data_IF_119122996743
#
_entry.id   IF_119122996743
#
_cell.length_a   1.000
_cell.length_b   1.000
_cell.length_c   1.000
_cell.angle_alpha   90.00
_cell.angle_beta   90.00
_cell.angle_gamma   90.00
#
_symmetry.space_group_name_H-M   'P 1'
#
loop_
_entity.id
_entity.type
_entity.pdbx_description
1 polymer ?
#
# COMPACT_ATOMS: atom_id res chain seq x y z
N UNK A 1 -18.32 -41.87 -28.65
CA UNK A 1 -19.18 -41.48 -27.24
C UNK A 1 -17.81 -41.23 -26.81
N UNK A 2 -16.48 -42.03 -26.23
CA UNK A 2 -15.71 -42.18 -25.34
C UNK A 2 -14.68 -40.84 -25.54
N UNK A 3 -14.16 -40.47 -26.89
CA UNK A 3 -13.07 -39.43 -26.86
C UNK A 3 -13.22 -37.90 -26.48
N UNK A 4 -14.62 -37.64 -25.70
CA UNK A 4 -15.17 -36.24 -25.28
C UNK A 4 -14.97 -36.10 -23.97
N UNK A 5 -14.62 -37.19 -23.10
CA UNK A 5 -15.11 -37.38 -21.65
C UNK A 5 -13.57 -37.08 -21.43
N UNK A 6 -12.39 -37.62 -22.04
CA UNK A 6 -11.22 -37.74 -21.76
C UNK A 6 -10.49 -35.81 -21.66
N UNK A 7 -10.78 -34.74 -22.62
CA UNK A 7 -10.90 -33.56 -22.12
C UNK A 7 -11.26 -33.28 -21.73
N UNK A 8 -12.68 -33.27 -20.84
CA UNK A 8 -13.80 -32.78 -19.62
C UNK A 8 -12.55 -32.73 -18.47
N UNK A 9 -12.12 -34.54 -18.15
CA UNK A 9 -11.41 -34.71 -16.66
C UNK A 9 -10.27 -34.03 -16.66
N UNK A 10 -9.53 -34.06 -18.27
CA UNK A 10 -7.93 -33.38 -17.96
C UNK A 10 -8.33 -31.97 -17.62
N UNK A 11 -9.13 -31.08 -18.09
CA UNK A 11 -10.08 -29.63 -17.82
C UNK A 11 -10.11 -29.45 -16.11
N UNK A 12 -10.66 -30.58 -15.76
CA UNK A 12 -11.58 -30.45 -14.41
C UNK A 12 -10.35 -30.97 -13.18
N UNK A 13 -9.49 -31.92 -14.17
CA UNK A 13 -8.06 -32.15 -12.96
C UNK A 13 -7.50 -30.78 -13.00
N UNK A 14 -7.02 -29.57 -14.25
CA UNK A 14 -6.04 -28.48 -14.12
C UNK A 14 -6.80 -27.66 -13.36
N UNK A 15 -8.22 -27.77 -13.72
CA UNK A 15 -8.85 -26.61 -12.59
C UNK A 15 -8.99 -27.05 -11.25
N UNK A 16 -8.95 -28.14 -10.81
CA UNK A 16 -8.78 -28.55 -8.79
C UNK A 16 -7.10 -28.54 -8.87
N UNK A 17 -6.20 -28.73 -9.91
CA UNK A 17 -5.02 -28.31 -9.32
C UNK A 17 -4.56 -26.99 -9.05
N UNK A 18 -5.10 -26.02 -10.05
CA UNK A 18 -4.96 -24.89 -10.36
C UNK A 18 -5.78 -24.01 -8.97
N UNK A 19 -6.80 -24.48 -8.71
CA UNK A 19 -7.21 -23.81 -7.19
C UNK A 19 -6.42 -23.95 -6.30
N UNK A 20 -5.95 -25.51 -6.42
CA UNK A 20 -4.92 -26.42 -5.34
C UNK A 20 -3.80 -25.23 -4.77
N UNK A 21 -3.24 -24.84 -5.82
CA UNK A 21 -1.93 -24.50 -6.05
C UNK A 21 -2.74 -22.83 -5.48
N UNK A 22 -3.76 -22.52 -6.37
CA UNK A 22 -4.10 -21.17 -5.54
C UNK A 22 -4.36 -20.72 -3.78
N UNK A 23 -5.13 -21.77 -3.45
CA UNK A 23 -5.27 -21.93 -2.14
C UNK A 23 -3.88 -22.07 -1.32
N UNK A 24 -3.00 -23.13 -1.83
CA UNK A 24 -1.70 -22.72 -0.99
C UNK A 24 -0.52 -21.92 -1.25
N UNK A 25 -0.92 -21.37 -2.34
CA UNK A 25 -0.06 -20.06 -2.56
C UNK A 25 -0.55 -18.81 -2.05
N UNK A 26 -1.53 -18.70 -1.73
CA UNK A 26 -2.42 -17.79 -0.41
C UNK A 26 -1.96 -18.04 1.03
N UNK A 27 -2.12 -18.87 1.24
CA UNK A 27 -1.84 -19.50 2.86
C UNK A 27 0.12 -19.32 2.97
N UNK A 28 0.72 -19.62 2.11
CA UNK A 28 2.10 -19.30 2.16
C UNK A 28 2.71 -18.05 2.56
N UNK A 29 1.95 -17.14 2.06
CA UNK A 29 2.43 -15.96 1.34
C UNK A 29 1.18 -14.93 2.29
N UNK A 30 0.24 -15.61 2.69
CA UNK A 30 -0.68 -14.42 3.84
C UNK A 30 0.06 -13.94 5.05
N UNK A 31 -0.02 -12.29 4.95
CA UNK A 31 0.41 -11.82 6.25
C UNK A 31 -0.06 -12.55 7.44
N UNK A 32 0.67 -12.18 8.44
CA UNK A 32 0.57 -12.97 10.13
C UNK A 32 -0.78 -12.18 10.25
N UNK A 33 -1.23 -12.49 11.40
CA UNK A 33 -2.83 -11.98 12.16
C UNK A 33 -2.49 -10.74 12.31
N UNK A 34 -3.75 -9.71 12.26
CA UNK A 34 -3.65 -8.51 12.54
C UNK A 34 -3.38 -8.15 14.12
N UNK A 35 -2.41 -6.89 14.28
CA UNK A 35 -1.65 -6.77 15.33
C UNK A 35 -2.47 -5.69 16.11
N UNK A 36 -2.70 -5.87 17.62
CA UNK A 36 -3.28 -5.23 18.72
C UNK A 36 -2.04 -5.15 19.65
N UNK A 37 -1.78 -3.92 19.72
CA UNK A 37 -0.38 -3.81 21.22
C UNK A 37 -1.19 -2.80 22.15
N UNK A 38 -0.81 -3.36 23.59
CA UNK A 38 -1.04 -3.25 24.83
C UNK A 38 -1.53 -1.57 24.85
N UNK A 39 -1.10 -0.63 24.12
CA UNK A 39 -0.89 0.82 24.16
C UNK A 39 -2.16 1.00 23.14
N UNK A 40 -2.78 0.18 22.50
CA UNK A 40 -4.30 0.35 22.16
C UNK A 40 -3.91 0.66 20.68
N UNK A 41 -2.64 0.95 19.95
CA UNK A 41 -2.02 0.47 18.48
C UNK A 41 -2.93 -0.75 18.20
N UNK A 42 -3.06 -0.56 16.55
CA UNK A 42 -3.59 -1.47 15.76
C UNK A 42 -2.79 -1.58 14.41
N UNK A 43 -2.55 -2.89 13.76
CA UNK A 43 -2.47 -3.26 12.68
C UNK A 43 -3.44 -4.29 11.95
N UNK A 44 -4.12 -3.91 11.26
CA UNK A 44 -5.26 -4.23 10.77
C UNK A 44 -5.51 -5.09 8.68
N UNK A 45 -5.13 -5.66 8.96
CA UNK A 45 -5.10 -6.64 7.03
C UNK A 45 -6.26 -6.28 6.47
N UNK A 46 -6.09 -5.79 5.38
CA UNK A 46 -7.24 -6.37 4.07
C UNK A 46 -6.67 -6.32 3.07
N UNK A 47 -7.93 -6.51 2.34
CA UNK A 47 -7.69 -6.78 0.91
C UNK A 47 -6.56 -5.54 0.34
N UNK A 48 -6.01 -5.45 -0.79
CA UNK A 48 -5.20 -3.91 -1.19
C UNK A 48 -6.78 -3.42 -2.85
N UNK A 49 -6.78 -1.97 -2.15
CA UNK A 49 -7.70 -1.25 -2.42
C UNK A 49 -7.38 -0.76 -3.73
N UNK A 50 -6.34 -1.63 -4.52
CA UNK A 50 -5.80 -1.80 -5.70
C UNK A 50 -5.34 -2.65 -6.43
N UNK A 51 -5.17 -3.01 -7.43
CA UNK A 51 -4.94 -3.93 -8.71
C UNK A 51 -3.65 -4.53 -8.12
N UNK A 52 -3.79 -5.81 -7.62
CA UNK A 52 -2.02 -6.31 -7.56
C UNK A 52 -1.61 -7.27 -9.14
N UNK A 53 -0.15 -6.47 -9.71
CA UNK A 53 -0.04 -7.03 -10.74
C UNK A 53 0.48 -8.53 -10.37
N UNK A 54 0.02 -9.49 -11.51
CA UNK A 54 0.60 -10.82 -11.30
C UNK A 54 1.87 -11.31 -11.43
N UNK A 55 2.19 -12.60 -10.08
CA UNK A 55 2.67 -12.76 -10.07
C UNK A 55 3.85 -11.76 -9.07
N UNK A 56 3.15 -11.16 -8.50
CA UNK A 56 3.96 -10.22 -7.25
C UNK A 56 2.98 -10.44 -5.76
N UNK A 57 3.51 -10.48 -4.84
CA UNK A 57 2.69 -10.60 -3.82
C UNK A 57 2.70 -9.26 -2.60
N UNK A 58 1.75 -9.06 -2.39
CA UNK A 58 1.26 -7.36 -1.54
C UNK A 58 0.83 -7.62 -0.90
N UNK A 59 0.88 -7.38 0.08
CA UNK A 59 -0.39 -6.75 1.75
C UNK A 59 -0.42 -5.33 1.56
N UNK A 60 -1.46 -5.62 2.37
CA UNK A 60 -2.20 -3.94 2.41
C UNK A 60 -3.05 -4.28 3.86
N UNK A 61 -2.81 -3.16 4.76
CA UNK A 61 -3.36 -3.02 5.90
C UNK A 61 -3.60 -1.50 6.25
N UNK A 62 -4.69 -1.72 7.37
CA UNK A 62 -4.76 -0.05 8.12
C UNK A 62 -3.98 0.02 9.44
N UNK A 63 -3.69 0.85 9.38
CA UNK A 63 -2.12 1.01 10.82
C UNK A 63 -3.46 2.36 11.22
N UNK A 64 -3.83 1.91 12.93
CA UNK A 64 -4.49 2.94 13.50
C UNK A 64 -3.08 2.74 14.69
N UNK A 65 -2.27 3.80 14.66
CA UNK A 65 -1.72 4.61 16.26
C UNK A 65 -2.34 4.61 17.32
N UNK A 66 -1.67 4.48 18.24
CA UNK A 66 -2.61 4.76 19.70
C UNK A 66 -3.28 5.75 19.62
N UNK A 67 -3.97 6.00 20.49
CA UNK A 67 -4.87 7.09 20.50
C UNK A 67 -4.00 8.57 21.45
N UNK A 68 -4.08 9.24 20.44
CA UNK A 68 -3.61 10.57 20.96
C UNK A 68 -4.47 11.08 22.32
N UNK A 69 -3.69 12.66 23.18
CA UNK A 69 -4.49 13.05 23.72
C UNK A 69 -5.74 13.71 23.39
N UNK A 70 -5.97 13.74 22.16
CA UNK A 70 -6.91 14.57 21.36
C UNK A 70 -8.24 12.97 21.09
N UNK A 71 -7.44 12.19 21.47
CA UNK A 71 -8.69 10.90 21.16
C UNK A 71 -9.11 10.84 19.62
N UNK A 72 -7.98 11.59 18.77
CA UNK A 72 -8.16 11.89 17.14
C UNK A 72 -7.98 10.29 16.21
N UNK A 73 -8.91 9.67 16.06
CA UNK A 73 -9.03 8.32 15.10
C UNK A 73 -8.45 8.88 13.70
N UNK A 74 -7.15 8.35 14.17
CA UNK A 74 -5.94 8.11 12.66
C UNK A 74 -6.33 6.59 12.20
N UNK A 75 -6.24 6.40 11.31
CA UNK A 75 -6.02 5.83 10.09
C UNK A 75 -5.16 5.74 9.08
N UNK A 76 -4.36 4.69 9.04
CA UNK A 76 -3.15 5.16 7.66
C UNK A 76 -2.51 3.92 7.07
N UNK A 77 -2.84 4.15 5.78
CA UNK A 77 -2.87 3.00 4.72
C UNK A 77 -1.31 2.53 4.99
N UNK A 78 -0.62 1.36 5.18
CA UNK A 78 0.22 0.41 4.67
C UNK A 78 0.30 -0.48 4.09
N UNK A 79 1.04 -0.34 3.15
CA UNK A 79 1.27 -1.13 1.91
C UNK A 79 2.87 -2.29 1.91
N UNK A 80 2.90 -3.45 1.68
CA UNK A 80 3.86 -4.12 2.27
C UNK A 80 4.61 -4.73 0.54
N UNK A 81 5.12 -4.96 -0.02
CA UNK A 81 5.86 -5.19 -1.59
C UNK A 81 6.85 -6.23 -0.85
N UNK A 82 6.08 -7.79 -1.18
CA UNK A 82 6.98 -8.95 -0.74
C UNK A 82 8.28 -9.22 -1.76
N UNK A 83 9.61 -9.00 -0.91
CA UNK A 83 10.11 -9.42 -1.81
C UNK A 83 10.19 -11.26 -2.78
N UNK A 84 10.87 -11.06 -3.84
CA UNK A 84 10.28 -12.75 -4.93
C UNK A 84 11.29 -13.72 -4.55
N UNK A 85 12.93 -13.05 -4.60
CA UNK A 85 13.60 -13.93 -4.37
C UNK A 85 14.09 -14.85 -2.86
N UNK A 86 14.44 -16.01 -2.95
CA UNK A 86 14.71 -17.19 -2.14
C UNK A 86 15.49 -16.73 -0.72
N UNK A 87 16.79 -15.51 -1.29
CA UNK A 87 17.39 -15.01 -0.37
C UNK A 87 17.05 -13.99 0.57
N UNK A 88 15.57 -13.58 0.32
CA UNK A 88 15.12 -12.49 0.87
C UNK A 88 15.58 -12.52 2.59
N UNK A 89 15.90 -11.38 2.60
CA UNK A 89 16.49 -10.87 3.99
C UNK A 89 15.21 -10.70 4.65
N UNK A 90 15.38 -10.74 6.38
CA UNK A 90 14.13 -10.97 7.39
C UNK A 90 13.79 -9.12 7.87
N UNK A 91 15.32 -8.44 7.67
CA UNK A 91 14.51 -7.43 7.94
C UNK A 91 13.39 -6.46 6.75
N UNK A 92 12.96 -5.29 6.83
CA UNK A 92 11.87 -5.15 6.17
C UNK A 92 12.78 -3.17 5.94
N UNK A 93 12.80 -2.50 4.91
CA UNK A 93 12.78 -1.51 4.17
C UNK A 93 11.68 -1.08 4.50
N UNK A 94 11.80 0.40 5.52
CA UNK A 94 10.31 1.35 5.20
C UNK A 94 10.96 2.51 4.67
N UNK A 95 10.11 2.75 3.82
CA UNK A 95 9.89 4.18 2.90
C UNK A 95 9.12 4.93 3.25
N UNK A 96 9.83 6.24 3.79
CA UNK A 96 8.98 7.27 4.20
C UNK A 96 8.99 8.46 3.17
N UNK A 97 7.60 9.21 2.63
CA UNK A 97 7.59 10.60 2.00
C UNK A 97 8.14 11.20 2.09
N UNK A 98 8.96 12.39 1.37
CA UNK A 98 9.59 12.72 2.03
C UNK A 98 8.45 14.84 1.99
N UNK A 99 9.45 15.95 2.06
CA UNK A 99 8.20 17.07 1.87
C UNK A 99 8.19 17.79 3.41
N UNK A 100 7.12 18.33 3.63
CA UNK A 100 6.41 17.88 4.62
C UNK A 100 4.53 17.68 3.97
N UNK A 101 4.03 16.78 3.87
CA UNK A 101 2.34 16.63 3.10
C UNK A 101 2.63 15.99 2.18
N UNK A 102 3.88 15.21 1.67
CA UNK A 102 3.65 14.54 0.60
C UNK A 102 2.77 13.24 0.99
N UNK A 103 2.57 12.80 0.02
CA UNK A 103 1.72 11.14 0.24
C UNK A 103 2.27 10.42 -0.25
N UNK A 104 2.90 8.99 0.15
CA UNK A 104 3.50 7.52 -0.81
C UNK A 104 2.77 7.49 -1.89
N UNK A 105 1.85 7.87 -2.82
CA UNK A 105 1.33 7.33 -4.17
C UNK A 105 0.92 5.89 -3.72
N UNK A 106 0.10 5.95 -2.94
CA UNK A 106 -0.22 4.57 -2.46
C UNK A 106 -1.66 4.26 -3.17
N UNK A 107 -2.41 5.19 -3.83
CA UNK A 107 -3.71 4.99 -4.84
C UNK A 107 -3.55 4.08 -6.05
N UNK A 108 -4.77 3.88 -6.16
CA UNK A 108 -4.60 2.85 -7.37
C UNK A 108 -4.28 3.33 -8.64
N UNK A 109 -4.11 4.49 -8.74
CA UNK A 109 -3.75 5.48 -10.22
C UNK A 109 -2.19 5.55 -10.01
N UNK A 110 -1.51 5.36 -8.80
CA UNK A 110 0.13 5.70 -8.42
C UNK A 110 0.60 4.16 -8.30
N UNK A 111 0.17 3.23 -7.56
CA UNK A 111 1.10 2.27 -6.96
C UNK A 111 1.78 1.79 -8.08
N UNK A 112 1.38 1.59 -9.16
CA UNK A 112 2.11 1.03 -10.68
C UNK A 112 3.30 1.35 -10.34
N UNK A 113 4.06 2.69 -10.78
CA UNK A 113 5.04 2.98 -10.33
C UNK A 113 6.28 2.45 -9.42
N UNK A 114 5.44 1.67 -8.21
CA UNK A 114 6.56 1.33 -7.06
C UNK A 114 6.79 0.16 -7.74
N UNK A 115 6.20 -0.46 -8.11
CA UNK A 115 6.39 -1.86 -8.76
C UNK A 115 7.19 -1.82 -9.55
N UNK A 116 7.42 -0.54 -10.59
CA UNK A 116 8.19 -0.17 -11.29
C UNK A 116 9.52 -0.04 -10.89
N UNK A 117 9.55 0.37 -10.11
CA UNK A 117 10.87 1.06 -9.32
C UNK A 117 11.60 -0.46 -8.36
N UNK A 118 10.66 -0.84 -7.57
CA UNK A 118 11.00 -2.23 -7.51
C UNK A 118 11.64 -3.75 -8.30
N UNK A 119 11.39 -2.93 -9.55
CA UNK A 119 11.80 -3.48 -10.70
C UNK A 119 13.36 -3.53 -10.88
N UNK A 120 13.46 -2.28 -10.67
CA UNK A 120 15.09 -1.87 -11.59
C UNK A 120 15.86 -1.60 -9.89
N UNK A 121 16.09 -2.04 -8.97
CA UNK A 121 16.39 -2.74 -8.35
C UNK A 121 16.78 -3.54 -7.21
N UNK A 122 17.95 -4.19 -7.27
CA UNK A 122 18.49 -5.13 -6.30
C UNK A 122 18.27 -5.61 -4.56
N UNK A 123 17.33 -5.14 -4.49
CA UNK A 123 17.11 -4.63 -2.74
C UNK A 123 16.23 -6.26 -2.52
N UNK A 124 16.95 -7.31 -1.49
CA UNK A 124 16.62 -8.49 -1.22
C UNK A 124 15.75 -8.15 -0.22
N UNK A 125 15.29 -7.16 0.13
CA UNK A 125 14.13 -6.81 1.23
C UNK A 125 12.43 -6.61 1.23
N UNK A 126 11.80 -7.42 2.10
CA UNK A 126 10.56 -6.56 2.00
C UNK A 126 10.53 -4.91 2.04
N UNK A 127 9.58 -4.57 1.07
CA UNK A 127 9.79 -2.50 1.03
C UNK A 127 7.81 -2.44 1.61
N UNK A 128 8.19 -1.68 3.07
CA UNK A 128 7.18 -1.08 3.22
C UNK A 128 7.28 0.16 3.10
N UNK A 129 5.55 1.00 2.72
CA UNK A 129 5.52 2.44 2.54
C UNK A 129 4.00 2.55 3.25
N UNK A 130 3.83 3.56 3.36
CA UNK A 130 2.61 3.70 4.21
C UNK A 130 2.75 5.71 4.09
N UNK A 131 1.32 5.88 4.07
CA UNK A 131 1.05 7.51 4.38
C UNK A 131 1.25 8.24 5.40
N UNK A 132 1.56 8.84 6.00
CA UNK A 132 1.79 9.84 6.79
C UNK A 132 0.75 10.60 7.26
N UNK A 133 0.62 10.88 8.58
CA UNK A 133 -0.61 11.15 9.24
C UNK A 133 -0.80 12.53 8.19
N UNK A 134 -1.99 12.91 7.78
CA UNK A 134 -2.52 13.81 6.76
C UNK A 134 -2.55 13.62 5.84
N UNK A 135 -1.80 12.89 5.05
CA UNK A 135 -0.90 12.71 3.56
C UNK A 135 -1.79 11.27 2.46
N UNK A 136 -1.74 11.57 1.18
CA UNK A 136 -1.89 10.52 0.76
C UNK A 136 -3.58 9.98 0.95
N UNK A 137 -3.95 8.48 1.44
CA UNK A 137 -4.89 8.33 1.89
C UNK A 137 -4.98 7.87 3.07
N UNK A 138 -4.55 8.54 3.82
CA UNK A 138 -4.11 8.99 5.42
C UNK A 138 -5.06 9.62 5.67
N UNK A 139 -6.14 9.30 6.92
CA UNK A 139 -7.06 10.08 7.63
C UNK A 139 -6.64 10.59 8.97
N UNK A 140 -7.34 11.91 9.86
CA UNK A 140 -8.09 12.53 9.11
C UNK A 140 -7.01 13.39 8.29
N UNK A 141 -7.52 14.26 7.56
CA UNK A 141 -6.91 15.64 6.68
C UNK A 141 -7.00 16.66 7.34
N UNK A 142 -5.68 17.51 7.42
CA UNK A 142 -5.69 18.37 7.84
C UNK A 142 -6.61 19.61 7.19
N UNK A 143 -7.76 20.33 7.58
CA UNK A 143 -8.36 21.34 6.69
C UNK A 143 -7.99 22.64 7.16
N UNK A 144 -7.61 23.47 6.09
CA UNK A 144 -7.14 24.53 6.36
C UNK A 144 -7.66 25.34 5.74
N UNK A 145 -8.94 26.11 6.15
CA UNK A 145 -9.67 26.78 5.08
C UNK A 145 -9.44 28.31 5.13
N UNK A 146 -8.62 28.77 6.01
CA UNK A 146 -8.29 30.39 5.87
C UNK A 146 -7.03 30.13 5.24
N UNK A 147 -6.01 29.06 5.14
CA UNK A 147 -4.85 28.88 4.09
C UNK A 147 -5.28 28.96 2.88
N UNK A 148 -5.96 28.49 2.58
CA UNK A 148 -5.83 28.03 0.88
C UNK A 148 -7.00 29.22 0.52
N UNK A 149 -7.95 30.25 1.16
CA UNK A 149 -8.58 31.53 1.15
C UNK A 149 -7.26 32.41 0.93
N UNK A 150 -6.28 32.89 1.49
CA UNK A 150 -4.93 33.47 1.56
C UNK A 150 -4.23 32.71 -0.14
N UNK A 151 -3.94 31.68 0.27
CA UNK A 151 -3.37 31.14 -1.02
C UNK A 151 -4.08 31.62 -2.68
N UNK A 152 -5.31 31.34 -2.40
CA UNK A 152 -6.09 32.04 -3.74
C UNK A 152 -6.22 32.87 -3.96
N UNK A 153 -6.48 34.11 -3.19
CA UNK A 153 -5.60 35.39 -3.52
C UNK A 153 -4.24 36.11 -3.55
N UNK A 154 -3.29 35.41 -3.17
CA UNK A 154 -1.81 36.00 -3.19
C UNK A 154 -1.48 34.90 -4.93
N UNK A 155 -2.14 34.14 -5.48
CA UNK A 155 -1.71 33.38 -6.16
C UNK A 155 -2.44 34.53 -7.68
N UNK A 156 -3.80 35.14 -7.26
CA UNK A 156 -3.99 36.22 -8.33
C UNK A 156 -3.29 37.49 -8.31
N UNK A 157 -2.60 37.96 -7.08
CA UNK A 157 -2.04 39.11 -7.38
C UNK A 157 -0.50 39.02 -8.21
N UNK A 158 0.04 40.23 -9.05
CA UNK A 158 1.50 39.98 -8.93
C UNK A 158 2.31 40.08 -8.39
N UNK A 159 3.39 39.12 -8.41
CA UNK A 159 4.04 39.31 -7.13
C UNK A 159 5.15 40.21 -6.74
N UNK A 160 5.73 40.79 -5.39
CA UNK A 160 5.91 41.24 -4.69
C UNK A 160 7.56 41.83 -6.34
N UNK A 161 8.04 43.00 -5.87
CA UNK A 161 8.96 43.33 -6.97
C UNK A 161 10.38 42.49 -5.78
N UNK A 162 10.81 42.45 -4.97
CA UNK A 162 11.33 41.63 -4.06
C UNK A 162 10.87 40.17 -4.10
N UNK A 163 10.57 39.87 -4.51
CA UNK A 163 10.63 38.17 -5.31
C UNK A 163 10.32 38.11 -6.30
N UNK A 164 10.44 39.19 -7.38
CA UNK A 164 10.05 38.87 -8.52
C UNK A 164 11.67 38.95 -9.58
N UNK A 165 12.85 38.49 -8.56
CA UNK A 165 13.98 38.96 -8.95
C UNK A 165 15.12 37.52 -8.93
#
# INVERSE_FOLDING_TARGET
MRRLRIPIILLLLAGLLYIGYQWGHRGLVAPGGSVQLDNGARLQWTDCWFDVPLGRVTHCAWFEPSPDHANTAMRLPVVVFRYRGLDRKPSPVLYLAGGPGGGAWLGPEDIAGWYQWLDGIDWPHDFVVFDQRGTGLGAPKPDCPELKALYARLLGEPLPPAEAM
#
